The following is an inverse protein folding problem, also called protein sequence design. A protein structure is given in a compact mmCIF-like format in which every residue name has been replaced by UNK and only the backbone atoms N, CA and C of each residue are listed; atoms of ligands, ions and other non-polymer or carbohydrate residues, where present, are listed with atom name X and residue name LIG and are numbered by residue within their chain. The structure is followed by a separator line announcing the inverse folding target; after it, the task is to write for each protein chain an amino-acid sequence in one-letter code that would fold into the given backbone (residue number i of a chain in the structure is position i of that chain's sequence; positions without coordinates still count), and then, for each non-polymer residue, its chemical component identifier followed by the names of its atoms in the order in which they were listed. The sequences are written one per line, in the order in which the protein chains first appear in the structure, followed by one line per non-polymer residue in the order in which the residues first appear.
data_IF_420118642485
#
_entry.id   IF_420118642485
#
_cell.length_a   1.000
_cell.length_b   1.000
_cell.length_c   1.000
_cell.angle_alpha   90.00
_cell.angle_beta   90.00
_cell.angle_gamma   90.00
#
_symmetry.space_group_name_H-M   'P 1'
#
loop_
_entity.id
_entity.type
_entity.pdbx_description
1 polymer ?
#
# COMPACT_ATOMS: atom_id res chain seq x y z
N UNK A 1 0.51 -16.45 -1.15
CA UNK A 1 0.42 -15.21 -2.47
C UNK A 1 1.44 -14.10 -1.07
N UNK A 2 1.95 -13.46 -1.87
CA UNK A 2 3.13 -12.50 -1.36
C UNK A 2 2.95 -11.72 -0.35
N UNK A 3 2.96 -12.12 1.12
CA UNK A 3 2.07 -10.84 1.93
C UNK A 3 2.74 -9.67 1.96
N UNK A 4 3.31 -9.11 1.15
CA UNK A 4 4.12 -7.60 1.26
C UNK A 4 3.22 -6.49 1.76
N UNK A 5 2.07 -6.68 1.69
CA UNK A 5 0.79 -5.59 2.63
C UNK A 5 0.20 -6.24 3.89
N UNK A 6 0.61 -7.09 4.54
CA UNK A 6 -0.24 -7.62 5.23
C UNK A 6 0.18 -6.95 6.23
N UNK A 7 1.72 -6.10 6.50
CA UNK A 7 1.89 -5.18 7.89
C UNK A 7 1.44 -4.15 7.91
N UNK A 8 0.76 -3.46 6.68
CA UNK A 8 -0.19 -2.43 6.27
C UNK A 8 -1.16 -2.80 6.52
N UNK A 9 -2.20 -3.68 6.06
CA UNK A 9 -3.39 -3.88 6.36
C UNK A 9 -3.71 -4.11 7.73
N UNK A 10 -2.46 -4.59 8.57
CA UNK A 10 -3.17 -4.93 9.86
C UNK A 10 -2.97 -3.98 10.94
N UNK A 11 -1.82 -2.55 10.61
CA UNK A 11 -2.58 -1.28 11.00
C UNK A 11 -3.16 -0.58 10.80
N UNK A 12 -3.60 -0.78 9.19
CA UNK A 12 -4.58 -0.35 9.14
C UNK A 12 -5.93 -0.93 9.88
N UNK A 13 -6.10 -1.93 10.10
CA UNK A 13 -7.31 -2.44 10.50
C UNK A 13 -7.83 -2.21 12.32
N UNK A 14 -6.33 -1.90 12.89
CA UNK A 14 -6.21 -1.72 14.52
C UNK A 14 -6.52 -0.25 14.32
N UNK A 15 -6.02 0.67 13.46
CA UNK A 15 -6.52 2.18 13.59
C UNK A 15 -7.71 1.92 13.30
N UNK A 16 -8.42 1.45 12.10
CA UNK A 16 -10.00 1.38 12.17
C UNK A 16 -10.64 1.56 13.39
N UNK A 17 -10.39 -0.10 14.36
CA UNK A 17 -10.81 -0.47 15.13
C UNK A 17 -10.53 0.95 16.27
N UNK A 18 -9.98 1.50 16.56
CA UNK A 18 -9.72 2.37 17.69
C UNK A 18 -10.55 3.56 17.16
N UNK A 19 -11.11 4.01 15.53
CA UNK A 19 -11.64 5.18 15.42
C UNK A 19 -13.31 5.29 15.41
N UNK A 20 -13.51 6.19 16.11
CA UNK A 20 -14.71 6.61 16.03
C UNK A 20 -15.98 6.01 14.65
N UNK A 21 -15.27 5.95 13.93
CA UNK A 21 -16.09 5.17 12.37
C UNK A 21 -16.84 4.02 12.70
N UNK A 22 -15.90 3.25 13.32
CA UNK A 22 -15.88 1.96 13.88
C UNK A 22 -16.97 1.58 14.95
N UNK A 23 -16.80 2.22 16.25
CA UNK A 23 -17.52 2.71 16.98
C UNK A 23 -19.21 3.26 17.37
N UNK A 24 -18.89 3.74 15.34
CA UNK A 24 -20.75 4.57 15.11
C UNK A 24 -21.29 2.52 14.48
N UNK A 25 -20.49 1.79 14.60
CA UNK A 25 -21.50 0.82 13.89
C UNK A 25 -21.20 0.76 12.19
N UNK A 26 -20.29 1.18 11.88
CA UNK A 26 -19.99 1.35 9.93
C UNK A 26 -18.88 0.51 10.16
N UNK A 27 -18.66 -0.36 8.88
CA UNK A 27 -18.35 -0.90 8.37
C UNK A 27 -17.03 -0.39 7.80
N UNK A 28 -15.79 -1.49 7.76
CA UNK A 28 -14.14 -1.25 7.75
C UNK A 28 -14.44 -0.60 6.07
N UNK A 29 -15.04 -1.07 5.14
CA UNK A 29 -14.86 -0.61 4.23
C UNK A 29 -15.82 0.72 3.76
N UNK A 30 -16.75 1.27 5.00
CA UNK A 30 -17.46 2.31 5.06
C UNK A 30 -16.43 3.67 5.65
N UNK A 31 -15.71 2.85 6.46
CA UNK A 31 -14.82 3.83 7.50
C UNK A 31 -13.37 4.25 6.44
N UNK A 32 -13.03 3.63 5.49
CA UNK A 32 -12.00 3.75 4.46
C UNK A 32 -12.18 4.42 3.06
N UNK A 33 -13.59 5.12 3.25
CA UNK A 33 -13.87 6.18 2.15
C UNK A 33 -13.68 7.35 2.30
N UNK A 34 -13.83 8.50 1.62
CA UNK A 34 -13.13 9.91 1.71
C UNK A 34 -14.09 10.88 2.48
N UNK A 35 -15.46 10.50 2.45
CA UNK A 35 -16.16 10.41 3.17
C UNK A 35 -16.07 11.09 5.07
N UNK A 36 -15.36 10.38 5.21
CA UNK A 36 -15.35 10.17 6.81
C UNK A 36 -13.83 10.19 7.43
N UNK A 37 -13.01 11.34 6.42
CA UNK A 37 -11.31 11.37 6.38
C UNK A 37 -11.39 12.68 7.61
N UNK A 38 -12.87 13.12 8.24
CA UNK A 38 -12.56 13.75 9.35
C UNK A 38 -12.93 13.20 10.43
N UNK A 39 -13.18 12.26 10.29
CA UNK A 39 -13.79 10.89 11.45
C UNK A 39 -12.41 10.05 11.78
N UNK A 40 -11.33 10.41 10.81
CA UNK A 40 -9.84 9.40 11.51
C UNK A 40 -9.21 9.83 11.58
N UNK A 41 -8.60 9.31 12.56
CA UNK A 41 -7.34 10.03 12.99
C UNK A 41 -6.17 10.52 12.19
N UNK A 42 -5.20 11.26 12.19
CA UNK A 42 -4.44 11.58 10.99
C UNK A 42 -3.17 10.27 10.82
N UNK A 43 -3.16 9.41 11.79
CA UNK A 43 -2.41 8.36 11.78
C UNK A 43 -2.88 7.27 11.15
N UNK A 44 -3.99 7.05 10.96
CA UNK A 44 -4.72 6.73 10.75
C UNK A 44 -4.82 6.21 8.66
N UNK A 45 -4.88 8.19 8.57
CA UNK A 45 -4.70 8.33 6.75
C UNK A 45 -3.19 8.18 6.12
N UNK A 46 -2.24 8.14 7.32
CA UNK A 46 -1.02 7.84 6.70
C UNK A 46 -1.07 6.59 6.51
N UNK A 47 -1.36 5.61 7.42
CA UNK A 47 -1.47 4.35 6.94
C UNK A 47 -2.25 3.34 6.11
N UNK A 48 -3.37 4.10 5.61
CA UNK A 48 -4.30 4.13 4.48
C UNK A 48 -3.41 4.15 3.09
N UNK A 49 -2.60 5.63 3.30
CA UNK A 49 -1.96 6.45 2.09
C UNK A 49 -0.71 4.90 1.75
N UNK A 50 0.12 4.69 2.91
CA UNK A 50 1.05 3.60 2.76
C UNK A 50 0.20 2.18 1.92
N UNK A 51 -0.75 1.73 2.72
CA UNK A 51 -0.84 0.56 1.96
C UNK A 51 -1.25 0.61 0.75
N UNK A 52 -2.30 1.88 0.19
CA UNK A 52 -2.02 2.24 -1.41
C UNK A 52 -1.12 2.31 -2.44
N UNK A 53 -0.20 2.69 -1.65
CA UNK A 53 1.36 3.02 -2.26
C UNK A 53 1.97 1.45 -2.65
N UNK A 54 1.82 0.24 -1.17
CA UNK A 54 2.30 -0.84 -1.39
C UNK A 54 1.57 -1.71 -2.09
N UNK A 55 -0.37 -1.59 -2.13
CA UNK A 55 -0.86 -2.17 -3.54
C UNK A 55 -0.24 -1.60 -4.92
N UNK A 56 -0.09 -0.52 -4.95
CA UNK A 56 0.21 0.39 -6.44
C UNK A 56 1.76 -0.39 -6.78
N UNK A 57 2.79 -0.26 -5.94
CA UNK A 57 3.63 -1.09 -6.07
C UNK A 57 3.71 -2.47 -6.82
N UNK A 58 3.01 -3.09 -5.71
CA UNK A 58 2.45 -4.30 -5.87
C UNK A 58 1.84 -5.14 -7.61
N UNK A 59 0.43 -3.98 -7.52
CA UNK A 59 0.28 -4.43 -8.76
C UNK A 59 0.96 -3.72 -10.23
N UNK A 60 1.70 -2.54 -9.80
CA UNK A 60 2.52 -1.91 -11.19
C UNK A 60 3.68 -2.93 -11.71
N UNK A 61 3.65 -4.65 -11.73
CA UNK A 61 5.13 -5.14 -12.10
C UNK A 61 5.43 -4.61 -13.36
N UNK A 62 4.98 -3.40 -14.03
CA UNK A 62 6.07 -2.66 -14.90
C UNK A 62 6.89 -1.79 -14.25
N UNK A 63 7.09 -1.98 -13.11
CA UNK A 63 8.15 -1.26 -12.57
C UNK A 63 9.07 -2.13 -11.87
N UNK A 64 8.88 -3.41 -11.43
CA UNK A 64 9.24 -4.54 -11.25
C UNK A 64 10.16 -5.20 -12.19
N UNK A 65 9.81 -5.29 -13.48
CA UNK A 65 10.41 -5.58 -14.81
C UNK A 65 11.23 -4.76 -15.60
N UNK A 66 11.80 -3.34 -14.84
CA UNK A 66 12.72 -2.47 -15.39
C UNK A 66 14.06 -3.17 -15.06
N UNK A 67 14.63 -4.22 -15.87
CA UNK A 67 15.96 -5.05 -15.91
C UNK A 67 16.65 -3.49 -16.82
N UNK A 68 17.06 -2.28 -16.16
CA UNK A 68 17.88 -1.38 -16.40
C UNK A 68 17.67 -0.61 -15.43
N UNK A 69 18.65 -1.29 -14.45
CA UNK A 69 19.87 -0.66 -13.60
C UNK A 69 20.76 -0.47 -14.63
N UNK A 70 20.77 0.54 -15.32
CA UNK A 70 21.91 1.22 -15.84
C UNK A 70 23.04 1.45 -15.34
N UNK A 71 23.71 0.22 -15.59
CA UNK A 71 25.13 -0.31 -15.12
C UNK A 71 26.37 0.27 -16.25
N UNK A 72 26.86 1.22 -15.62
CA UNK A 72 28.00 1.66 -16.73
C UNK A 72 28.85 1.01 -17.30
N UNK A 73 29.11 0.32 -16.97
CA UNK A 73 29.86 -1.34 -17.22
C UNK A 73 29.78 -2.19 -17.95
N UNK A 74 28.14 -2.82 -17.89
CA UNK A 74 27.28 -3.40 -19.03
C UNK A 74 28.06 -3.68 -20.15
N UNK A 75 28.49 -4.54 -20.61
CA UNK A 75 28.88 -4.73 -22.25
C UNK A 75 27.43 -5.58 -22.74
N UNK A 76 27.84 -5.17 -24.11
CA UNK A 76 26.60 -5.94 -24.68
C UNK A 76 26.50 -7.28 -25.37
N UNK A 77 27.69 -8.05 -24.85
CA UNK A 77 28.08 -9.39 -24.62
C UNK A 77 27.27 -10.40 -24.02
N UNK A 78 26.37 -9.79 -22.98
CA UNK A 78 25.91 -10.34 -21.92
C UNK A 78 24.05 -10.58 -21.87
N UNK A 79 23.87 -10.48 -23.00
CA UNK A 79 22.39 -10.38 -23.44
C UNK A 79 21.70 -11.39 -24.29
N UNK A 80 22.34 -12.82 -23.86
CA UNK A 80 22.62 -13.90 -24.69
C UNK A 80 22.17 -15.42 -23.79
N UNK A 81 21.32 -14.95 -23.60
CA UNK A 81 19.84 -16.50 -23.19
C UNK A 81 18.81 -16.83 -22.72
#
# INVERSE_FOLDING_TARGET
MANSCKLYIKGVEDCIRASKCYAEGRTFGDCLKEKDETKVDFECQQSKKLLEICKYNQFNMRKRFKGNLWDPYRRPEDEET
#
